data_IF_814682487132
#
_entry.id   IF_814682487132
#
_cell.length_a   1.000
_cell.length_b   1.000
_cell.length_c   1.000
_cell.angle_alpha   90.00
_cell.angle_beta   90.00
_cell.angle_gamma   90.00
#
_symmetry.space_group_name_H-M   'P 1'
#
loop_
_entity.id
_entity.type
_entity.pdbx_description
1 polymer ?
#
# COMPACT_ATOMS: atom_id res chain seq x y z
N UNK A 1 -10.75 40.41 36.06
CA UNK A 1 -11.37 41.05 34.56
C UNK A 1 -9.60 40.50 34.16
N UNK A 2 -9.02 39.48 34.03
CA UNK A 2 -7.63 39.09 33.73
C UNK A 2 -7.60 39.62 32.57
N UNK A 3 -6.43 39.99 32.37
CA UNK A 3 -5.85 41.06 30.84
C UNK A 3 -5.77 39.57 29.87
N UNK A 4 -6.42 39.34 28.66
CA UNK A 4 -5.99 38.51 27.77
C UNK A 4 -4.66 39.43 26.76
N UNK A 5 -3.66 39.48 27.37
CA UNK A 5 -2.95 39.53 26.99
C UNK A 5 -2.37 38.55 25.79
N UNK A 6 -2.07 38.33 24.09
CA UNK A 6 -2.23 37.63 23.02
C UNK A 6 -0.55 37.12 23.93
N UNK A 7 -0.32 35.62 23.54
CA UNK A 7 0.48 35.37 23.99
C UNK A 7 2.16 36.09 23.59
N UNK A 8 3.11 36.05 24.30
CA UNK A 8 4.26 36.86 23.45
C UNK A 8 4.46 36.06 21.89
N UNK A 9 5.11 36.70 21.27
CA UNK A 9 5.87 35.43 19.97
C UNK A 9 7.67 35.32 20.30
N UNK A 10 8.06 34.26 19.92
CA UNK A 10 9.29 34.28 19.94
C UNK A 10 10.25 34.05 18.67
N UNK A 11 11.10 34.70 18.43
CA UNK A 11 12.37 34.26 17.59
C UNK A 11 12.86 32.25 17.44
N UNK A 12 12.53 31.58 17.09
CA UNK A 12 13.23 29.97 16.93
C UNK A 12 14.74 30.44 16.36
N UNK A 13 15.32 31.22 16.25
CA UNK A 13 16.89 31.67 15.54
C UNK A 13 17.50 32.29 16.88
N UNK A 14 16.88 33.34 17.13
CA UNK A 14 17.50 33.91 18.52
C UNK A 14 17.32 34.16 19.56
N UNK A 15 15.91 33.80 19.80
CA UNK A 15 15.36 33.48 20.98
C UNK A 15 14.79 35.04 21.53
N UNK A 16 14.70 35.73 20.69
CA UNK A 16 14.13 37.47 20.84
C UNK A 16 12.56 37.21 20.99
N UNK A 17 12.28 37.87 22.07
CA UNK A 17 10.20 37.99 22.37
C UNK A 17 9.99 39.42 21.36
N UNK A 18 8.49 39.15 20.63
CA UNK A 18 7.93 39.99 19.93
C UNK A 18 6.58 40.33 20.58
N UNK A 19 6.18 41.47 20.62
CA UNK A 19 4.85 41.61 20.78
C UNK A 19 3.98 41.28 19.76
N UNK A 20 2.88 40.73 19.51
CA UNK A 20 1.81 40.94 18.25
C UNK A 20 1.69 42.20 18.25
N UNK A 21 1.11 42.39 16.46
CA UNK A 21 1.29 42.07 15.61
C UNK A 21 2.45 41.67 14.90
N UNK A 22 4.11 41.30 15.16
CA UNK A 22 5.41 41.41 14.43
C UNK A 22 4.88 40.12 14.18
N UNK A 23 5.34 39.81 12.61
CA UNK A 23 5.43 38.44 11.74
C UNK A 23 6.68 37.83 11.87
N UNK A 24 7.86 38.47 11.41
CA UNK A 24 8.92 38.41 11.34
C UNK A 24 9.65 39.13 12.69
N UNK A 25 10.72 38.17 12.85
CA UNK A 25 12.03 39.12 14.34
C UNK A 25 13.21 40.01 13.06
N UNK A 26 13.14 40.90 13.59
CA UNK A 26 13.47 42.18 13.12
C UNK A 26 14.98 42.58 13.10
N UNK A 27 15.82 41.25 13.46
CA UNK A 27 17.36 41.38 14.27
C UNK A 27 17.73 40.42 12.76
N UNK A 28 16.93 38.83 12.16
CA UNK A 28 17.35 37.49 11.81
C UNK A 28 16.32 37.72 10.70
N UNK A 29 15.41 38.02 10.45
CA UNK A 29 14.36 38.14 9.23
C UNK A 29 13.28 36.64 9.46
N UNK A 30 13.73 35.88 10.47
CA UNK A 30 12.81 34.27 10.63
C UNK A 30 11.35 35.20 11.00
N UNK A 31 10.75 34.07 10.62
CA UNK A 31 8.97 33.89 10.99
C UNK A 31 9.28 33.84 12.31
N UNK A 32 8.32 34.53 13.59
CA UNK A 32 8.42 34.41 14.43
C UNK A 32 7.52 33.30 15.21
N UNK A 33 7.33 32.28 16.10
CA UNK A 33 6.27 31.28 16.46
C UNK A 33 5.99 31.53 17.87
N UNK A 34 5.16 31.34 18.36
CA UNK A 34 4.09 31.15 20.00
C UNK A 34 5.30 30.76 21.14
N UNK A 35 5.80 31.80 21.72
CA UNK A 35 6.29 31.22 23.16
C UNK A 35 5.59 30.25 23.96
N UNK A 36 6.26 28.97 23.75
CA UNK A 36 5.84 27.92 24.52
C UNK A 36 4.46 27.48 23.90
N UNK A 37 4.81 27.24 22.52
CA UNK A 37 3.77 26.52 20.97
C UNK A 37 4.93 24.98 21.99
N UNK A 38 3.84 23.83 21.99
CA UNK A 38 4.79 22.71 22.48
C UNK A 38 5.66 22.61 21.05
N UNK A 39 6.85 21.93 21.68
CA UNK A 39 7.89 21.45 20.07
C UNK A 39 7.08 20.31 19.18
N UNK A 40 7.02 20.96 17.95
CA UNK A 40 6.32 20.50 16.80
C UNK A 40 5.68 18.80 17.60
N UNK A 41 4.40 18.20 17.91
CA UNK A 41 4.27 16.89 18.61
C UNK A 41 5.07 15.90 18.04
N UNK A 42 5.85 14.86 18.68
CA UNK A 42 6.63 14.52 17.91
C UNK A 42 5.64 13.73 16.41
N UNK A 43 6.32 13.85 15.47
CA UNK A 43 5.31 13.32 14.75
C UNK A 43 5.54 11.79 14.30
N UNK A 44 4.51 11.01 14.54
CA UNK A 44 4.52 9.97 14.83
C UNK A 44 4.65 9.04 13.18
N UNK A 45 4.94 7.85 13.34
CA UNK A 45 5.23 7.54 11.78
C UNK A 45 4.50 7.30 11.24
N UNK A 46 3.02 7.40 12.02
CA UNK A 46 1.31 7.19 11.13
C UNK A 46 0.88 8.64 10.74
N UNK A 47 1.46 9.70 11.24
CA UNK A 47 1.08 11.25 10.44
C UNK A 47 2.39 11.14 9.67
N UNK A 48 3.79 11.03 9.81
CA UNK A 48 4.69 10.96 8.80
C UNK A 48 4.14 10.12 7.41
N UNK A 49 3.75 8.82 7.31
CA UNK A 49 3.04 8.52 6.30
C UNK A 49 1.57 9.11 5.68
N UNK A 50 1.02 9.39 6.41
CA UNK A 50 -0.41 10.46 6.20
C UNK A 50 0.09 11.60 5.31
N UNK A 51 1.12 12.25 5.49
CA UNK A 51 1.25 13.38 4.97
C UNK A 51 1.91 12.72 3.12
N UNK A 52 2.19 11.50 2.93
CA UNK A 52 2.64 11.23 1.87
C UNK A 52 1.56 11.06 0.84
N UNK A 53 0.52 10.95 1.15
CA UNK A 53 -0.63 10.58 0.19
C UNK A 53 -1.25 11.88 -0.18
N UNK A 54 -0.92 12.02 -1.26
CA UNK A 54 -1.63 12.34 -3.05
C UNK A 54 -3.66 12.93 -2.70
N UNK A 55 -4.25 13.64 -2.53
CA UNK A 55 -5.80 13.71 -1.97
C UNK A 55 -6.53 13.04 -3.47
N UNK A 56 -5.50 13.45 -4.40
CA UNK A 56 -6.33 12.99 -5.71
C UNK A 56 -6.24 11.30 -6.20
N UNK A 57 -5.64 10.60 -5.46
CA UNK A 57 -6.01 9.00 -5.42
C UNK A 57 -6.18 8.84 -4.04
N UNK A 58 -6.89 9.28 -3.58
CA UNK A 58 -7.67 8.50 -2.16
C UNK A 58 -8.86 8.65 -2.44
N UNK A 59 -10.16 8.75 -3.60
CA UNK A 59 -11.31 8.19 -3.74
C UNK A 59 -11.61 7.45 -4.61
N UNK A 60 -12.78 7.03 -4.53
CA UNK A 60 -13.37 6.05 -4.58
C UNK A 60 -13.63 4.25 -3.86
N UNK A 61 -14.22 3.64 -4.57
CA UNK A 61 -14.19 2.06 -4.38
C UNK A 61 -13.16 2.18 -4.21
N UNK A 62 -12.28 0.77 -2.93
CA UNK A 62 -11.77 -0.10 -3.31
C UNK A 62 -11.55 -1.10 -4.22
N UNK A 63 -10.46 -1.35 -5.20
CA UNK A 63 -10.22 -2.15 -6.21
C UNK A 63 -8.73 -2.98 -6.03
N UNK A 64 -9.04 -3.97 -5.97
CA UNK A 64 -7.73 -4.60 -6.24
C UNK A 64 -6.79 -4.77 -7.32
N UNK A 65 -5.09 -4.32 -6.60
CA UNK A 65 -4.46 -4.09 -7.99
C UNK A 65 -3.44 -5.22 -7.95
N UNK A 66 -2.74 -5.68 -6.82
CA UNK A 66 -1.85 -6.89 -6.65
C UNK A 66 -2.12 -7.81 -5.69
N UNK A 67 -1.37 -8.92 -5.77
CA UNK A 67 -1.65 -9.93 -4.19
C UNK A 67 -0.10 -10.30 -4.12
N UNK A 68 0.21 -9.81 -3.06
CA UNK A 68 1.00 -10.35 -2.59
C UNK A 68 1.18 -11.83 -1.66
N UNK A 69 2.07 -13.03 -1.99
CA UNK A 69 2.19 -14.58 -1.35
C UNK A 69 2.24 -14.22 0.19
N UNK A 70 2.45 -13.25 0.74
CA UNK A 70 2.60 -13.39 2.55
C UNK A 70 2.58 -11.95 2.49
N UNK A 71 2.28 -11.75 3.95
CA UNK A 71 1.88 -10.19 4.71
C UNK A 71 3.24 -9.12 4.45
N UNK A 72 4.52 -9.90 4.93
CA UNK A 72 5.59 -8.82 4.30
C UNK A 72 5.78 -8.19 2.68
N UNK A 73 5.39 -9.06 1.73
CA UNK A 73 5.62 -8.74 0.24
C UNK A 73 4.46 -7.27 0.15
N UNK A 74 3.10 -7.58 1.03
CA UNK A 74 2.13 -6.94 0.45
C UNK A 74 1.91 -5.85 1.79
N UNK A 75 2.59 -5.57 2.36
CA UNK A 75 3.05 -4.43 3.40
C UNK A 75 4.07 -3.48 2.44
N UNK A 76 5.60 -4.54 1.81
CA UNK A 76 6.59 -3.93 1.29
C UNK A 76 5.76 -3.32 -0.16
N UNK A 77 4.77 -4.07 -1.10
CA UNK A 77 4.09 -3.02 -2.14
C UNK A 77 2.94 -1.99 -1.69
N UNK A 78 2.85 -1.83 -0.15
CA UNK A 78 2.18 -0.87 -0.07
C UNK A 78 2.79 -0.07 0.34
N UNK A 79 4.18 0.04 0.97
CA UNK A 79 5.07 0.79 0.62
C UNK A 79 5.40 1.46 -0.21
N UNK A 80 5.49 0.98 -1.30
CA UNK A 80 6.03 1.40 -2.73
C UNK A 80 4.97 2.26 -3.32
N UNK A 81 3.66 2.13 -2.97
CA UNK A 81 2.71 3.08 -3.82
C UNK A 81 2.30 4.13 -2.55
N UNK A 82 2.87 3.91 -1.86
CA UNK A 82 2.86 5.22 -0.37
C UNK A 82 3.85 6.22 -0.84
N UNK A 83 5.14 5.53 -1.37
CA UNK A 83 6.13 6.87 -2.00
C UNK A 83 5.88 7.20 -2.83
N UNK A 84 5.10 6.95 -3.95
CA UNK A 84 4.12 7.83 -4.75
C UNK A 84 3.27 8.55 -4.39
N UNK A 85 2.30 8.27 -3.17
CA UNK A 85 1.77 8.87 -2.61
C UNK A 85 -0.12 8.24 -2.84
N UNK A 86 0.24 7.08 -3.33
CA UNK A 86 -1.20 6.50 -3.74
C UNK A 86 -1.35 5.34 -2.14
N UNK A 87 -2.54 5.73 -2.19
CA UNK A 87 -2.92 5.33 -0.72
C UNK A 87 -3.55 3.44 -0.79
N UNK A 88 -3.07 2.65 -0.31
CA UNK A 88 -3.46 1.53 -0.26
C UNK A 88 -3.58 0.60 1.07
N UNK A 89 -4.62 -0.59 0.55
CA UNK A 89 -4.79 -1.49 1.98
C UNK A 89 -4.91 -2.74 1.96
N UNK A 90 -4.20 -3.47 2.87
CA UNK A 90 -4.07 -5.32 3.13
C UNK A 90 -5.40 -5.56 2.89
N UNK A 91 -5.49 -6.47 2.42
CA UNK A 91 -6.71 -7.18 2.88
C UNK A 91 -6.23 -8.85 3.02
N UNK A 92 -6.84 -9.84 3.48
CA UNK A 92 -6.72 -11.41 2.99
C UNK A 92 -7.56 -11.52 1.95
N UNK A 93 -6.75 -12.37 1.44
CA UNK A 93 -7.21 -13.28 -0.01
C UNK A 93 -8.57 -13.97 0.68
N UNK A 94 -9.56 -13.76 -0.42
CA UNK A 94 -10.88 -14.48 0.23
C UNK A 94 -10.33 -16.05 -0.58
N UNK A 95 -10.86 -17.32 0.68
CA UNK A 95 -11.17 -18.42 0.71
C UNK A 95 -9.49 -18.80 1.16
N UNK A 96 -8.92 -18.36 1.66
CA UNK A 96 -7.87 -18.96 2.70
C UNK A 96 -7.49 -18.27 4.05
N UNK A 97 -8.90 -18.44 4.59
CA UNK A 97 -9.15 -18.18 5.78
C UNK A 97 -9.40 -19.31 6.77
N UNK A 98 -7.98 -20.31 6.65
CA UNK A 98 -7.91 -21.08 7.57
C UNK A 98 -8.01 -20.42 9.29
N UNK A 99 -7.83 -20.90 10.53
CA UNK A 99 -7.72 -20.08 11.69
C UNK A 99 -6.09 -20.45 12.45
N UNK A 100 -5.82 -21.51 11.86
CA UNK A 100 -4.59 -22.03 12.17
C UNK A 100 -3.18 -21.13 11.40
N UNK A 101 -3.73 -20.69 10.22
CA UNK A 101 -3.05 -20.05 9.21
C UNK A 101 -3.00 -18.57 9.17
N UNK A 102 -3.35 -17.92 9.97
CA UNK A 102 -3.39 -16.45 10.46
C UNK A 102 -1.97 -15.29 9.68
N UNK A 103 -0.87 -15.92 10.03
CA UNK A 103 0.22 -15.46 9.73
C UNK A 103 0.90 -15.66 8.35
N UNK A 104 0.19 -16.83 7.53
CA UNK A 104 1.00 -17.87 6.41
C UNK A 104 -0.30 -17.48 5.06
N UNK A 105 -0.12 -16.75 4.07
CA UNK A 105 -1.45 -16.61 3.27
C UNK A 105 -1.29 -15.40 2.21
N UNK A 106 -2.07 -15.84 1.08
CA UNK A 106 -2.13 -14.16 0.43
C UNK A 106 -2.38 -13.38 0.63
N UNK A 107 -2.35 -12.07 -0.01
CA UNK A 107 -2.62 -10.85 0.48
C UNK A 107 -2.73 -9.91 -0.57
N UNK A 108 -4.29 -9.41 -0.65
CA UNK A 108 -4.65 -8.47 -1.21
C UNK A 108 -4.48 -7.06 -0.96
N UNK A 109 -3.57 -6.60 -2.64
CA UNK A 109 -3.48 -4.92 -2.18
C UNK A 109 -4.75 -4.10 -2.81
N UNK A 110 -5.36 -3.37 -2.03
CA UNK A 110 -6.56 -2.92 -2.75
C UNK A 110 -6.07 -1.10 -2.70
N UNK A 111 -6.72 -0.52 -3.56
CA UNK A 111 -6.56 0.90 -3.69
C UNK A 111 -7.83 1.70 -4.12
N UNK A 112 -7.81 2.93 -3.22
CA UNK A 112 -9.08 3.62 -4.23
C UNK A 112 -9.45 3.61 -5.91
N UNK A 113 -10.25 3.64 -6.03
CA UNK A 113 -10.75 3.34 -7.33
C UNK A 113 -9.74 4.69 -8.47
N UNK A 114 -9.67 6.31 -7.80
CA UNK A 114 -9.14 7.28 -8.42
C UNK A 114 -7.37 6.75 -8.39
N UNK A 115 -6.67 6.22 -7.88
CA UNK A 115 -5.66 5.82 -7.70
C UNK A 115 -5.17 4.37 -8.57
N UNK A 116 -5.80 3.36 -9.09
CA UNK A 116 -5.88 2.57 -9.69
C UNK A 116 -4.75 2.16 -11.32
N UNK A 117 -5.01 3.35 -11.57
CA UNK A 117 -4.01 3.57 -12.83
C UNK A 117 -2.26 3.49 -12.90
N UNK A 118 -2.29 4.62 -11.92
CA UNK A 118 -1.21 4.80 -11.17
C UNK A 118 -0.45 3.92 -10.79
N UNK A 119 -1.54 2.97 -9.84
CA UNK A 119 -0.66 1.92 -8.84
C UNK A 119 -0.53 0.68 -9.62
N UNK A 120 -1.09 0.62 -10.71
CA UNK A 120 -0.67 -0.82 -11.76
C UNK A 120 0.42 -0.10 -12.17
N UNK A 121 1.11 1.10 -12.84
CA UNK A 121 2.33 1.59 -13.36
C UNK A 121 3.93 1.50 -12.89
N UNK A 122 3.47 1.83 -11.38
CA UNK A 122 4.18 1.96 -10.21
C UNK A 122 4.54 0.39 -10.30
N UNK A 123 3.74 -0.56 -9.92
CA UNK A 123 3.74 -1.93 -9.97
C UNK A 123 4.35 -2.72 -11.28
N UNK A 124 3.87 -2.30 -12.20
CA UNK A 124 4.34 -2.67 -13.19
C UNK A 124 6.29 -2.63 -13.34
N UNK A 125 6.63 -1.37 -13.40
CA UNK A 125 8.17 -0.77 -13.63
C UNK A 125 8.61 -1.57 -11.95
N UNK A 126 8.35 -2.19 -10.79
CA UNK A 126 8.42 -2.70 -9.55
C UNK A 126 8.89 -4.10 -9.81
N UNK A 127 7.86 -4.58 -10.84
CA UNK A 127 7.68 -6.27 -11.43
C UNK A 127 9.04 -6.44 -12.32
N UNK A 128 9.00 -5.26 -13.25
CA UNK A 128 10.53 -4.94 -14.14
C UNK A 128 11.52 -5.51 -13.83
N UNK A 129 11.54 -5.23 -12.19
CA UNK A 129 12.47 -4.95 -10.93
C UNK A 129 12.93 -6.64 -10.49
N UNK A 130 11.26 -7.06 -10.59
CA UNK A 130 11.24 -8.04 -10.00
C UNK A 130 11.70 -9.49 -10.46
N UNK A 131 12.38 -10.56 -10.33
CA UNK A 131 12.13 -12.07 -11.26
C UNK A 131 10.55 -12.32 -10.89
N UNK A 132 10.08 -12.79 -12.32
CA UNK A 132 8.65 -13.53 -12.09
C UNK A 132 8.32 -14.56 -11.48
N UNK A 133 8.01 -14.96 -10.60
CA UNK A 133 7.44 -16.05 -9.86
C UNK A 133 6.57 -16.80 -11.03
N UNK A 134 6.79 -18.25 -10.30
CA UNK A 134 5.69 -19.08 -11.26
C UNK A 134 4.31 -19.24 -11.23
N UNK A 135 3.28 -18.50 -12.07
CA UNK A 135 2.03 -18.75 -12.43
C UNK A 135 1.29 -19.74 -12.22
N UNK A 136 1.24 -20.25 -11.01
CA UNK A 136 0.22 -21.23 -10.99
C UNK A 136 -0.90 -21.82 -11.49
N UNK A 137 -0.87 -22.83 -12.37
CA UNK A 137 -2.18 -22.97 -13.06
C UNK A 137 -3.46 -23.57 -12.17
N UNK A 138 -4.43 -22.60 -12.57
CA UNK A 138 -5.86 -22.60 -12.13
C UNK A 138 -5.89 -24.48 -12.11
N UNK A 139 -7.10 -25.15 -10.64
CA UNK A 139 -7.50 -26.15 -10.92
C UNK A 139 -7.89 -26.70 -11.85
N UNK A 140 -8.80 -26.05 -12.35
CA UNK A 140 -9.87 -26.48 -12.91
C UNK A 140 -9.33 -26.92 -14.55
N UNK A 141 -8.23 -26.63 -14.75
CA UNK A 141 -7.13 -26.64 -16.03
C UNK A 141 -6.15 -27.41 -15.88
N UNK A 142 -5.53 -27.93 -15.05
CA UNK A 142 -5.41 -29.43 -14.40
C UNK A 142 -5.95 -30.22 -14.07
N UNK A 143 -7.20 -30.34 -13.89
CA UNK A 143 -8.58 -31.48 -14.32
C UNK A 143 -8.64 -31.54 -15.59
N UNK A 144 -8.77 -30.44 -16.26
CA UNK A 144 -9.44 -30.92 -17.54
C UNK A 144 -8.37 -31.53 -18.51
N UNK A 145 -6.93 -30.82 -18.21
CA UNK A 145 -5.74 -31.58 -18.87
C UNK A 145 -5.60 -33.10 -18.29
N UNK A 146 -5.14 -33.19 -17.36
CA UNK A 146 -5.74 -34.79 -16.33
C UNK A 146 -6.45 -35.85 -17.35
N UNK A 147 -7.93 -35.07 -17.37
CA UNK A 147 -8.87 -36.15 -18.44
C UNK A 147 -8.69 -36.17 -19.72
N UNK A 148 -8.59 -35.16 -20.19
CA UNK A 148 -7.77 -35.00 -21.67
C UNK A 148 -6.67 -36.64 -21.86
N UNK A 149 -6.03 -36.13 -21.33
CA UNK A 149 -4.52 -37.18 -20.93
C UNK A 149 -5.02 -38.84 -20.79
N UNK A 150 -5.95 -39.20 -19.86
CA UNK A 150 -6.75 -40.01 -19.70
C UNK A 150 -7.47 -40.83 -20.95
N UNK A 151 -8.48 -40.08 -21.14
CA UNK A 151 -9.37 -40.41 -22.44
C UNK A 151 -8.60 -40.74 -23.38
N UNK A 152 -7.59 -40.23 -23.52
CA UNK A 152 -6.30 -39.89 -25.11
C UNK A 152 -5.91 -41.80 -25.03
N UNK A 153 -5.61 -41.92 -23.66
CA UNK A 153 -5.06 -42.98 -23.21
C UNK A 153 -5.98 -44.03 -23.25
N UNK A 154 -7.53 -43.89 -22.81
CA UNK A 154 -7.94 -44.69 -22.40
C UNK A 154 -8.84 -45.36 -24.21
N UNK A 155 -8.95 -44.40 -25.17
CA UNK A 155 -8.96 -44.53 -26.40
C UNK A 155 -7.85 -45.74 -27.13
N UNK A 156 -6.60 -45.07 -26.69
CA UNK A 156 -5.57 -45.89 -27.05
C UNK A 156 -5.70 -47.60 -26.78
N UNK A 157 -6.00 -47.86 -25.97
CA UNK A 157 -6.13 -49.04 -25.17
C UNK A 157 -7.25 -49.76 -25.95
N UNK A 158 -8.71 -49.11 -25.43
CA UNK A 158 -9.56 -49.90 -26.82
C UNK A 158 -9.35 -49.89 -28.20
N UNK A 159 -8.52 -48.79 -28.74
CA UNK A 159 -8.38 -49.53 -30.31
C UNK A 159 -7.87 -50.47 -30.68
N UNK A 160 -6.15 -50.73 -29.56
CA UNK A 160 -5.00 -52.32 -29.63
C UNK A 160 -6.09 -52.71 -29.03
N UNK A 161 -6.94 -52.86 -28.65
CA UNK A 161 -7.46 -54.34 -28.10
C UNK A 161 -8.49 -54.75 -28.94
N UNK A 162 -9.46 -53.63 -29.52
CA UNK A 162 -10.43 -53.77 -30.89
C UNK A 162 -9.00 -54.66 -31.88
N UNK A 163 -8.03 -54.19 -31.94
CA UNK A 163 -7.09 -54.62 -33.68
C UNK A 163 -6.65 -56.03 -32.91
N UNK A 164 -6.61 -56.40 -31.52
CA UNK A 164 -5.69 -57.64 -30.94
C UNK A 164 -7.36 -58.90 -30.73
N UNK A 165 -8.24 -58.58 -31.06
CA UNK A 165 -9.27 -59.90 -30.52
C UNK A 165 -9.77 -59.97 -32.28
#
# INVERSE_FOLDING_TARGET
MDGGGAPPLVCPRCGALHAPPARFCTACAMPLTWAGAPDDPQVTDRHARARKIKPQYAEGELVRVAGGRHQAEAEFLCGLLLEEGIPSLVRRSRGFDVPDMLAAGPRDVLVPASGVDAAREVLLEAELLAEPGPVGPTPARLMGGLLAVLGVVGVIVWVLDLASG
#
